data_IF_308887737313
#
_entry.id   IF_308887737313
#
_cell.length_a   1.000
_cell.length_b   1.000
_cell.length_c   1.000
_cell.angle_alpha   90.00
_cell.angle_beta   90.00
_cell.angle_gamma   90.00
#
_symmetry.space_group_name_H-M   'P 1'
#
loop_
_entity.id
_entity.type
_entity.pdbx_description
1 polymer ?
#
# COMPACT_ATOMS: atom_id res chain seq x y z
N UNK A 1 42.53 2.92 26.87
CA UNK A 1 41.74 1.90 26.88
C UNK A 1 40.24 2.32 26.04
N UNK A 2 39.62 3.28 26.50
CA UNK A 2 38.10 3.36 26.37
C UNK A 2 38.16 3.90 24.85
N UNK A 3 39.06 4.73 24.67
CA UNK A 3 38.97 5.00 23.06
C UNK A 3 39.27 3.81 21.89
N UNK A 4 40.22 3.13 21.88
CA UNK A 4 40.10 2.06 21.48
C UNK A 4 38.71 1.40 21.28
N UNK A 5 38.07 0.82 22.68
CA UNK A 5 36.98 -0.09 22.33
C UNK A 5 35.78 1.00 21.61
N UNK A 6 35.57 1.94 21.25
CA UNK A 6 34.49 2.43 20.87
C UNK A 6 34.99 2.54 19.52
N UNK A 7 36.15 2.90 19.29
CA UNK A 7 36.15 2.76 17.59
C UNK A 7 35.56 0.94 17.05
N UNK A 8 36.34 -0.27 17.91
CA UNK A 8 36.33 -1.10 17.73
C UNK A 8 34.43 -1.28 17.58
N UNK A 9 33.81 -1.06 18.34
CA UNK A 9 32.43 -1.20 18.03
C UNK A 9 31.68 -0.18 16.98
N UNK A 10 32.37 0.62 16.75
CA UNK A 10 31.66 1.55 15.43
C UNK A 10 31.82 0.42 14.43
N UNK A 11 33.39 -0.02 14.97
CA UNK A 11 33.94 -1.02 13.29
C UNK A 11 33.18 -1.99 13.15
N UNK A 12 32.81 -2.63 14.20
CA UNK A 12 31.73 -3.73 14.78
C UNK A 12 30.28 -4.03 13.70
N UNK A 13 29.91 -2.62 14.55
CA UNK A 13 28.21 -2.45 13.84
C UNK A 13 28.31 -1.70 12.41
N UNK A 14 29.62 -1.17 12.19
CA UNK A 14 29.38 -0.84 10.24
C UNK A 14 29.95 -2.11 9.60
N UNK A 15 30.57 -3.50 9.70
CA UNK A 15 30.62 -4.25 9.44
C UNK A 15 29.65 -5.43 9.22
N UNK A 16 28.50 -5.24 10.17
CA UNK A 16 27.06 -6.02 10.95
C UNK A 16 26.05 -5.37 9.89
N UNK A 17 26.39 -3.92 10.08
CA UNK A 17 25.31 -2.98 8.73
C UNK A 17 25.37 -3.58 7.06
N UNK A 18 26.67 -3.41 6.87
CA UNK A 18 27.48 -4.33 5.32
C UNK A 18 26.61 -5.56 5.47
N UNK A 19 27.31 -6.26 6.16
CA UNK A 19 26.99 -8.04 6.21
C UNK A 19 24.98 -7.92 5.54
N UNK A 20 24.26 -7.25 6.40
CA UNK A 20 23.07 -7.19 6.43
C UNK A 20 22.51 -6.26 5.77
N UNK A 21 23.30 -5.19 5.08
CA UNK A 21 23.30 -4.59 3.68
C UNK A 21 23.52 -5.54 2.30
N UNK A 22 24.14 -6.14 2.58
CA UNK A 22 24.62 -7.33 1.18
C UNK A 22 23.28 -8.08 1.54
N UNK A 23 22.68 -8.73 2.91
CA UNK A 23 21.65 -9.76 2.98
C UNK A 23 20.80 -9.41 1.86
N UNK A 24 20.43 -8.48 2.07
CA UNK A 24 19.06 -7.97 1.75
C UNK A 24 19.48 -7.50 -0.35
N UNK A 25 20.23 -6.94 -0.28
CA UNK A 25 20.79 -7.00 -1.38
C UNK A 25 20.41 -8.75 -2.08
N UNK A 26 21.04 -9.15 -1.93
CA UNK A 26 20.91 -11.17 -2.46
C UNK A 26 19.45 -11.40 -2.61
N UNK A 27 18.86 -10.94 -1.43
CA UNK A 27 17.55 -11.95 -1.87
C UNK A 27 16.33 -10.71 -2.27
N UNK A 28 16.61 -9.61 -2.51
CA UNK A 28 16.08 -8.97 -3.32
C UNK A 28 16.12 -9.34 -5.23
N UNK A 29 17.72 -9.60 -5.05
CA UNK A 29 17.99 -9.90 -6.69
C UNK A 29 17.74 -11.23 -6.78
N UNK A 30 17.89 -11.87 -5.56
CA UNK A 30 16.76 -13.34 -5.89
C UNK A 30 15.85 -13.42 -6.26
N UNK A 31 14.58 -13.10 -5.53
CA UNK A 31 13.14 -12.53 -5.99
C UNK A 31 12.87 -11.39 -7.22
N UNK A 32 14.11 -10.39 -7.18
CA UNK A 32 13.62 -9.92 -8.91
C UNK A 32 13.94 -10.95 -9.60
N UNK A 33 14.74 -11.94 -9.63
CA UNK A 33 14.98 -13.07 -10.81
C UNK A 33 13.93 -13.44 -10.78
N UNK A 34 13.87 -14.43 -9.38
CA UNK A 34 12.17 -15.44 -9.81
C UNK A 34 10.99 -14.26 -10.23
N UNK A 35 10.72 -13.35 -9.88
CA UNK A 35 9.83 -12.60 -10.20
C UNK A 35 9.70 -12.65 -12.07
N UNK A 36 10.90 -12.24 -12.49
CA UNK A 36 11.02 -11.79 -13.69
C UNK A 36 10.79 -12.92 -14.53
N UNK A 37 10.88 -14.51 -14.01
CA UNK A 37 10.57 -15.54 -14.82
C UNK A 37 9.10 -15.91 -14.88
N UNK A 38 8.53 -15.32 -13.45
CA UNK A 38 7.14 -15.86 -13.46
C UNK A 38 5.66 -14.82 -14.22
N UNK A 39 6.50 -13.43 -14.46
CA UNK A 39 6.17 -12.84 -14.58
C UNK A 39 5.38 -11.29 -14.04
N UNK A 40 5.72 -10.18 -13.90
CA UNK A 40 5.17 -8.83 -13.14
C UNK A 40 3.54 -9.13 -12.92
N UNK A 41 3.00 -9.73 -13.77
CA UNK A 41 1.85 -9.55 -13.52
C UNK A 41 0.83 -10.54 -13.16
N UNK A 42 1.84 -11.44 -12.84
CA UNK A 42 1.76 -12.48 -11.97
C UNK A 42 1.84 -11.98 -10.33
N UNK A 43 2.55 -11.06 -10.16
CA UNK A 43 2.54 -10.57 -8.34
C UNK A 43 1.28 -10.31 -7.56
N UNK A 44 1.07 -10.95 -6.97
CA UNK A 44 -0.13 -11.46 -5.91
C UNK A 44 -0.54 -9.99 -5.83
N UNK A 45 -1.54 -9.46 -5.67
CA UNK A 45 -2.36 -8.41 -5.01
C UNK A 45 -3.45 -8.40 -3.75
N UNK A 46 -3.17 -8.26 -3.24
CA UNK A 46 -3.90 -8.28 -1.42
C UNK A 46 -4.77 -7.35 -1.10
N UNK A 47 -6.41 -6.94 -1.70
CA UNK A 47 -6.72 -5.80 -0.80
C UNK A 47 -7.59 -6.20 0.01
N UNK A 48 -6.66 -5.32 0.95
CA UNK A 48 -7.58 -5.26 2.73
C UNK A 48 -8.89 -4.78 2.81
N UNK A 49 -9.86 -5.38 2.69
CA UNK A 49 -11.36 -4.76 2.98
C UNK A 49 -12.27 -5.83 4.19
N UNK A 50 -12.65 -4.13 4.61
CA UNK A 50 -13.81 -4.21 5.52
C UNK A 50 -14.93 -3.26 5.61
N UNK A 51 -16.33 -4.28 5.11
CA UNK A 51 -17.14 -3.64 5.29
C UNK A 51 -17.31 -2.49 3.80
N UNK A 52 -17.01 -2.85 2.84
CA UNK A 52 -16.49 -2.03 1.79
C UNK A 52 -16.97 -2.42 0.54
N UNK A 53 -18.20 -2.78 -0.20
CA UNK A 53 -18.57 -3.42 -1.45
C UNK A 53 -18.00 -2.39 -2.33
N UNK A 54 -18.55 -0.66 -2.15
CA UNK A 54 -18.62 -0.63 -3.69
C UNK A 54 -17.19 0.07 -4.07
N UNK A 55 -15.91 0.26 -2.87
CA UNK A 55 -14.85 0.34 -3.19
C UNK A 55 -13.96 -1.20 -4.15
N UNK A 56 -14.46 -2.28 -2.97
CA UNK A 56 -13.75 -3.22 -3.36
C UNK A 56 -14.28 -3.66 -4.55
N UNK A 57 -15.39 -4.09 -5.11
CA UNK A 57 -15.96 -4.20 -6.67
C UNK A 57 -15.01 -2.99 -7.51
N UNK A 58 -15.57 -2.13 -7.13
CA UNK A 58 -14.97 -1.20 -8.55
C UNK A 58 -13.19 -1.90 -8.65
N UNK A 59 -12.23 -1.49 -7.56
CA UNK A 59 -11.08 -1.80 -7.81
C UNK A 59 -10.35 -2.95 -8.24
N UNK A 60 -11.39 -4.35 -7.77
CA UNK A 60 -11.15 -5.79 -8.51
C UNK A 60 -11.84 -5.46 -9.92
N UNK A 61 -12.97 -4.95 -10.43
CA UNK A 61 -12.96 -4.51 -12.14
C UNK A 61 -12.02 -4.30 -12.12
N UNK A 62 -11.15 -3.00 -12.14
CA UNK A 62 -10.24 -1.60 -12.62
C UNK A 62 -8.89 -3.00 -12.72
N UNK A 63 -8.65 -3.49 -11.64
CA UNK A 63 -7.38 -4.44 -11.88
C UNK A 63 -7.46 -5.67 -12.90
N UNK A 64 -8.44 -6.21 -12.69
CA UNK A 64 -9.11 -7.41 -13.92
C UNK A 64 -8.99 -6.73 -15.51
N UNK A 65 -9.55 -5.51 -15.56
CA UNK A 65 -9.44 -4.30 -16.85
C UNK A 65 -7.85 -4.15 -17.24
N UNK A 66 -7.32 -3.71 -16.45
CA UNK A 66 -5.69 -3.69 -16.39
C UNK A 66 -4.59 -5.24 -16.83
N UNK A 67 -5.45 -6.09 -16.57
CA UNK A 67 -4.81 -7.47 -16.83
C UNK A 67 -3.99 -8.26 -15.86
N UNK A 68 -4.55 -7.18 -14.71
CA UNK A 68 -3.83 -8.04 -13.40
C UNK A 68 -4.93 -9.25 -13.06
N UNK A 69 -4.56 -10.61 -12.22
CA UNK A 69 -5.22 -11.80 -12.25
C UNK A 69 -5.04 -12.56 -10.83
N UNK A 70 -3.97 -12.26 -11.01
CA UNK A 70 -3.80 -12.50 -9.42
C UNK A 70 -3.98 -11.75 -7.95
N UNK A 71 -5.48 -11.85 -7.62
CA UNK A 71 -5.97 -10.87 -6.74
C UNK A 71 -6.92 -11.32 -5.76
N UNK A 72 -6.63 -10.99 -4.48
CA UNK A 72 -7.03 -11.86 -3.55
C UNK A 72 -7.65 -10.33 -2.21
N UNK A 73 -8.76 -11.53 -1.93
CA UNK A 73 -9.42 -9.98 -0.83
C UNK A 73 -9.01 -10.53 0.62
N UNK A 74 -8.37 -9.92 1.17
CA UNK A 74 -8.77 -10.18 2.67
C UNK A 74 -9.44 -9.35 3.24
N UNK A 75 -11.09 -10.10 3.20
CA UNK A 75 -12.22 -9.39 4.18
C UNK A 75 -11.66 -9.58 5.49
N UNK A 76 -11.45 -8.50 5.94
CA UNK A 76 -11.14 -8.51 7.64
C UNK A 76 -12.52 -8.63 8.53
N UNK A 77 -13.31 -9.79 8.62
CA UNK A 77 -14.62 -9.87 9.13
C UNK A 77 -15.69 -9.17 8.49
N UNK A 78 -15.67 -8.96 7.72
CA UNK A 78 -16.83 -8.36 7.63
C UNK A 78 -18.64 -8.78 7.65
N UNK A 79 -19.08 -7.78 8.33
CA UNK A 79 -20.52 -7.71 8.14
C UNK A 79 -22.04 -7.48 7.33
N UNK A 80 -21.45 -6.31 5.91
CA UNK A 80 -21.99 -5.72 5.62
C UNK A 80 -22.52 -6.78 4.63
N UNK A 81 -23.65 -7.04 4.59
CA UNK A 81 -24.70 -8.05 4.66
C UNK A 81 -24.60 -8.11 2.38
N UNK A 82 -24.98 -7.07 1.81
CA UNK A 82 -25.11 -6.56 0.81
C UNK A 82 -23.16 -7.08 0.02
N UNK A 83 -22.13 -6.79 0.86
CA UNK A 83 -20.62 -7.59 0.73
C UNK A 83 -20.46 -8.65 0.41
N UNK A 84 -21.07 -9.46 1.80
CA UNK A 84 -21.24 -11.11 1.68
C UNK A 84 -22.21 -11.73 0.41
N UNK A 85 -22.96 -10.96 0.32
CA UNK A 85 -23.85 -11.69 -0.93
C UNK A 85 -23.23 -11.13 -2.53
N UNK A 86 -22.01 -10.50 -2.52
CA UNK A 86 -21.34 -10.66 -3.65
C UNK A 86 -19.87 -11.28 -3.63
N UNK A 87 -19.87 -11.69 -2.41
CA UNK A 87 -18.73 -12.68 -2.35
C UNK A 87 -19.19 -13.73 -2.83
N UNK A 88 -20.05 -14.42 -2.58
CA UNK A 88 -20.53 -15.53 -2.88
C UNK A 88 -20.73 -16.03 -4.15
N UNK A 89 -20.22 -14.82 -5.49
CA UNK A 89 -20.39 -14.78 -6.65
C UNK A 89 -19.54 -14.09 -7.12
N UNK A 90 -18.04 -13.85 -6.45
CA UNK A 90 -17.12 -13.02 -6.61
C UNK A 90 -15.80 -14.12 -7.67
N UNK A 91 -15.37 -13.90 -8.47
CA UNK A 91 -14.53 -14.41 -9.55
C UNK A 91 -12.89 -14.28 -8.97
N UNK A 92 -12.75 -13.37 -7.76
CA UNK A 92 -11.53 -13.69 -7.33
C UNK A 92 -11.61 -14.48 -5.90
N UNK A 93 -10.20 -14.77 -5.45
CA UNK A 93 -9.84 -15.64 -4.20
C UNK A 93 -10.55 -14.45 -2.79
N UNK A 94 -11.54 -14.94 -1.94
CA UNK A 94 -11.64 -14.21 -0.58
C UNK A 94 -11.18 -15.11 0.28
N UNK A 95 -10.67 -14.13 0.69
CA UNK A 95 -9.87 -14.97 2.30
C UNK A 95 -10.59 -14.42 3.64
N UNK A 96 -11.50 -15.13 4.02
CA UNK A 96 -12.63 -14.47 5.42
C UNK A 96 -12.12 -14.79 6.72
N UNK A 97 -11.46 -13.86 6.97
CA UNK A 97 -10.86 -13.66 8.73
C UNK A 97 -12.25 -13.90 9.37
N UNK A 98 -11.61 -14.51 10.76
CA UNK A 98 -13.09 -14.81 12.01
C UNK A 98 -12.83 -13.41 12.74
N UNK A 99 -12.12 -12.42 12.71
CA UNK A 99 -11.69 -11.53 13.83
C UNK A 99 -10.98 -10.04 12.85
N UNK A 100 -11.62 -8.91 13.27
CA UNK A 100 -10.75 -7.85 12.79
C UNK A 100 -9.54 -7.53 13.23
N UNK A 101 -8.39 -7.83 12.18
CA UNK A 101 -6.64 -7.52 12.38
C UNK A 101 -6.71 -5.75 12.30
N UNK A 102 -7.38 -5.31 11.94
CA UNK A 102 -7.13 -3.66 11.18
C UNK A 102 -6.49 -3.81 9.93
N UNK A 103 -5.63 -2.75 9.86
CA UNK A 103 -4.61 -2.32 8.14
C UNK A 103 -3.50 -3.39 8.14
N UNK A 104 -3.00 -4.05 9.38
CA UNK A 104 -1.70 -5.05 9.44
C UNK A 104 -2.39 -6.39 9.16
N UNK A 105 -3.21 -6.43 8.66
CA UNK A 105 -4.12 -8.08 8.86
C UNK A 105 -3.20 -8.83 8.39
N UNK A 106 -2.36 -8.32 7.06
CA UNK A 106 -1.63 -9.32 6.17
C UNK A 106 -0.45 -10.27 6.87
N UNK A 107 0.01 -9.30 7.76
CA UNK A 107 1.32 -9.54 8.66
C UNK A 107 0.99 -9.83 9.71
N UNK A 108 -0.39 -10.18 10.70
CA UNK A 108 -1.11 -10.60 11.70
C UNK A 108 -1.50 -11.58 11.20
N UNK A 109 -1.74 -12.52 10.10
CA UNK A 109 -2.38 -13.85 9.69
C UNK A 109 -1.07 -14.37 8.86
N UNK A 110 -1.58 -16.37 8.50
CA UNK A 110 -0.77 -16.87 7.96
C UNK A 110 0.08 -16.60 6.59
N UNK A 111 -1.00 -15.39 6.18
CA UNK A 111 -0.32 -15.15 4.50
C UNK A 111 1.21 -14.31 4.56
N UNK A 112 1.67 -13.70 5.29
CA UNK A 112 3.01 -12.90 5.51
C UNK A 112 3.79 -13.74 5.31
N UNK A 113 3.77 -15.51 6.23
CA UNK A 113 4.88 -16.11 5.76
C UNK A 113 4.96 -17.06 4.51
N UNK A 114 3.65 -17.64 4.26
CA UNK A 114 3.69 -17.69 2.05
C UNK A 114 4.22 -16.70 1.83
N UNK A 115 4.49 -15.38 1.28
CA UNK A 115 4.45 -14.65 0.85
C UNK A 115 5.91 -13.78 1.17
N UNK A 116 6.39 -13.94 2.45
CA UNK A 116 8.04 -13.57 3.19
C UNK A 116 8.60 -13.00 2.30
N UNK A 117 8.95 -14.31 0.99
CA UNK A 117 10.48 -14.10 0.07
C UNK A 117 9.93 -13.55 -1.41
N UNK A 118 9.00 -12.98 -1.48
CA UNK A 118 8.28 -13.06 -2.97
C UNK A 118 8.21 -11.16 -2.74
N UNK A 119 7.99 -11.21 -4.20
CA UNK A 119 6.70 -9.66 -4.14
C UNK A 119 5.50 -9.77 -3.81
N UNK A 120 4.70 -8.79 -3.50
CA UNK A 120 3.18 -9.14 -3.24
C UNK A 120 2.92 -7.32 -3.41
N UNK A 121 1.75 -7.41 -3.75
CA UNK A 121 0.93 -5.80 -3.73
C UNK A 121 0.11 -5.95 -2.41
N UNK A 122 0.02 -5.07 -1.74
CA UNK A 122 -0.89 -4.55 -0.25
C UNK A 122 -1.53 -3.32 -0.80
N UNK A 123 -3.11 -2.91 -0.59
CA UNK A 123 -3.87 -2.06 -1.00
C UNK A 123 -5.35 -2.20 0.03
N UNK A 124 -5.41 -0.92 0.10
CA UNK A 124 -7.01 -0.63 0.77
C UNK A 124 -7.99 -0.66 -0.89
N UNK A 125 -9.10 -0.50 -0.49
CA UNK A 125 -10.24 -1.02 -1.28
C UNK A 125 -10.60 0.14 -2.20
N UNK A 126 -9.93 1.90 -1.80
CA UNK A 126 -10.49 2.87 -2.10
C UNK A 126 -9.38 3.61 -2.58
N UNK A 127 -8.41 3.24 -2.95
CA UNK A 127 -7.31 3.67 -3.67
C UNK A 127 -7.50 3.15 -5.47
N UNK A 128 -7.43 4.56 -6.20
CA UNK A 128 -7.56 4.29 -7.48
C UNK A 128 -6.58 4.73 -8.33
N UNK A 129 -5.72 4.68 -9.07
CA UNK A 129 -5.35 4.95 -9.93
C UNK A 129 -5.70 6.31 -10.82
N UNK A 130 -4.87 7.45 -11.08
CA UNK A 130 -5.35 8.59 -11.76
C UNK A 130 -5.55 7.92 -13.42
N UNK A 131 -6.59 8.78 -14.03
CA UNK A 131 -6.48 8.30 -15.43
C UNK A 131 -5.37 8.80 -16.17
N UNK A 132 -4.12 8.76 -16.47
CA UNK A 132 -2.94 9.03 -17.15
C UNK A 132 -2.30 8.28 -16.73
N UNK A 133 -2.43 8.02 -15.30
CA UNK A 133 -1.56 6.47 -15.08
C UNK A 133 -1.38 5.29 -15.90
N UNK A 134 -0.42 4.62 -16.24
CA UNK A 134 -0.04 3.65 -17.32
C UNK A 134 -0.36 2.09 -16.30
N UNK A 135 -1.39 1.27 -17.49
CA UNK A 135 -2.05 0.12 -16.93
C UNK A 135 -0.94 -0.71 -16.26
N UNK A 136 0.01 -0.73 -16.75
CA UNK A 136 1.00 -1.21 -16.25
C UNK A 136 2.05 -0.61 -15.12
N UNK A 137 1.36 -0.06 -14.15
CA UNK A 137 1.89 0.49 -13.04
C UNK A 137 2.80 -0.19 -11.90
N UNK A 138 2.52 -1.37 -11.95
CA UNK A 138 3.29 -2.94 -10.85
C UNK A 138 4.32 -2.69 -11.49
N UNK A 139 3.86 -3.17 -12.68
CA UNK A 139 5.96 -3.16 -13.85
C UNK A 139 6.32 -2.29 -13.36
N UNK A 140 6.35 -1.08 -13.33
CA UNK A 140 7.23 0.15 -13.05
C UNK A 140 7.61 0.21 -11.72
N UNK A 141 6.53 -0.44 -10.86
CA UNK A 141 7.18 -0.20 -9.50
C UNK A 141 8.43 -1.18 -9.48
N UNK A 142 8.23 -2.50 -10.10
CA UNK A 142 9.18 -3.54 -9.97
C UNK A 142 10.19 -2.92 -11.15
N UNK A 143 10.37 -2.29 -11.79
CA UNK A 143 11.15 -1.55 -12.16
C UNK A 143 12.18 -0.50 -11.48
N UNK A 144 11.78 -0.21 -10.96
CA UNK A 144 12.22 0.24 -9.12
C UNK A 144 13.03 0.20 -8.67
N UNK A 145 12.35 -1.31 -8.46
CA UNK A 145 12.65 -2.17 -6.86
C UNK A 145 13.95 -2.64 -7.96
N UNK A 146 14.44 -3.04 -9.06
CA UNK A 146 15.51 -3.36 -9.41
C UNK A 146 16.69 -2.12 -9.48
N UNK A 147 15.82 -1.36 -9.60
CA UNK A 147 16.87 0.16 -9.50
C UNK A 147 17.50 0.24 -7.57
N UNK A 148 16.29 0.09 -6.95
CA UNK A 148 16.35 0.90 -5.74
C UNK A 148 16.16 -0.73 -4.42
N UNK A 149 16.92 -1.41 -4.67
CA UNK A 149 17.30 -3.03 -4.13
C UNK A 149 16.83 -3.15 -2.45
N UNK A 150 17.10 -1.85 -2.04
CA UNK A 150 17.10 -1.23 -0.43
C UNK A 150 15.81 -1.00 -0.23
N UNK A 151 14.78 -0.46 -0.70
CA UNK A 151 13.71 -0.17 -0.21
C UNK A 151 13.21 -0.93 0.11
N UNK A 152 11.81 -0.88 1.20
CA UNK A 152 11.10 -1.89 1.43
C UNK A 152 9.89 -1.89 0.24
N UNK A 153 9.25 -1.19 0.24
CA UNK A 153 8.42 -0.89 -0.50
C UNK A 153 8.24 0.56 -1.42
N UNK A 154 7.41 0.27 -2.71
CA UNK A 154 7.52 1.07 -3.80
C UNK A 154 5.88 1.40 -4.30
N UNK A 155 5.25 2.75 -3.87
CA UNK A 155 3.62 2.57 -4.54
C UNK A 155 3.64 4.14 -4.88
N UNK A 156 1.93 4.41 -5.11
CA UNK A 156 1.42 5.13 -5.43
C UNK A 156 1.66 6.24 -4.30
N UNK A 157 2.14 7.69 -4.99
CA UNK A 157 1.29 9.15 -4.29
C UNK A 157 0.28 9.55 -4.08
N UNK A 158 -0.53 10.05 -3.49
CA UNK A 158 -1.62 10.19 -3.30
C UNK A 158 -2.58 11.91 -4.26
N UNK A 159 -2.91 12.29 -4.90
CA UNK A 159 -3.33 12.90 -5.67
C UNK A 159 -4.21 13.59 -5.08
N UNK A 160 -3.84 15.43 -4.72
CA UNK A 160 -4.43 16.29 -3.75
C UNK A 160 -4.59 17.33 -4.13
N UNK A 161 -4.03 17.75 -5.37
CA UNK A 161 -4.17 19.17 -6.18
C UNK A 161 -5.45 18.96 -6.53
N UNK A 162 -6.11 18.14 -6.94
CA UNK A 162 -7.37 18.09 -7.51
C UNK A 162 -8.49 18.03 -6.77
N UNK A 163 -8.58 17.91 -5.48
CA UNK A 163 -9.18 17.65 -4.27
C UNK A 163 -10.76 18.69 -4.54
N UNK A 164 -11.82 18.39 -4.20
CA UNK A 164 -12.59 19.36 -4.15
C UNK A 164 -12.84 20.31 -3.21
N UNK A 165 -12.94 21.65 -3.23
CA UNK A 165 -13.16 22.33 -2.41
C UNK A 165 -13.85 22.61 -1.63
N UNK A 166 -15.41 21.67 -1.49
CA UNK A 166 -16.58 21.28 -0.73
C UNK A 166 -16.38 20.17 -0.48
N UNK A 167 -15.46 18.93 -0.52
CA UNK A 167 -15.02 17.86 0.29
C UNK A 167 -14.98 17.90 1.60
N UNK A 168 -15.43 17.22 2.64
CA UNK A 168 -15.70 17.45 3.86
C UNK A 168 -14.25 17.76 4.87
N UNK A 169 -13.39 17.08 4.05
CA UNK A 169 -11.82 16.46 4.98
C UNK A 169 -10.78 17.39 4.28
N UNK A 170 -10.71 18.14 3.02
CA UNK A 170 -9.67 18.76 2.41
C UNK A 170 -8.88 19.51 2.65
N UNK A 171 -8.97 20.61 3.77
CA UNK A 171 -8.04 21.16 4.16
C UNK A 171 -7.08 20.22 5.20
N UNK A 172 -7.49 19.45 6.08
CA UNK A 172 -6.88 18.11 6.99
C UNK A 172 -6.55 17.26 6.12
N UNK A 173 -6.70 16.81 4.65
CA UNK A 173 -5.65 16.17 3.68
C UNK A 173 -4.75 16.68 3.14
N UNK A 174 -4.91 17.64 3.11
CA UNK A 174 -3.94 18.37 2.17
C UNK A 174 -2.79 18.65 2.95
N UNK A 175 -3.29 19.11 4.02
CA UNK A 175 -2.25 19.66 5.25
C UNK A 175 -1.34 18.55 5.97
N UNK A 176 -2.10 16.81 5.90
CA UNK A 176 -1.46 15.72 6.32
C UNK A 176 -0.50 15.31 5.18
N UNK A 177 -0.75 15.45 3.52
CA UNK A 177 -0.63 14.76 2.67
C UNK A 177 0.54 15.17 2.27
N UNK A 178 0.91 16.66 1.96
CA UNK A 178 1.80 17.79 1.72
C UNK A 178 3.03 16.93 2.19
N UNK A 179 3.49 16.49 3.75
CA UNK A 179 4.78 16.43 4.02
C UNK A 179 4.97 15.77 3.47
N UNK A 180 4.61 14.48 2.65
CA UNK A 180 5.21 13.59 2.02
C UNK A 180 5.76 13.38 0.42
N UNK A 181 4.88 14.78 0.39
CA UNK A 181 5.53 15.33 -1.29
C UNK A 181 6.75 16.84 -1.25
N UNK A 182 7.27 17.11 0.10
CA UNK A 182 8.36 17.96 0.00
C UNK A 182 9.85 17.42 -0.71
N UNK A 183 9.90 16.25 -0.63
CA UNK A 183 11.27 15.79 -1.19
C UNK A 183 11.07 14.66 -2.03
N UNK A 184 11.30 15.47 -3.07
CA UNK A 184 11.14 14.93 -4.45
C UNK A 184 12.60 14.61 -5.16
N UNK A 185 13.06 13.24 -4.90
CA UNK A 185 14.16 12.50 -5.93
C UNK A 185 14.08 12.81 -7.67
N UNK A 186 14.29 13.82 -8.30
CA UNK A 186 14.30 13.35 -9.35
C UNK A 186 15.56 12.36 -10.32
N UNK A 187 15.03 10.91 -10.36
CA UNK A 187 15.52 10.16 -10.41
C UNK A 187 15.29 9.53 -11.52
N UNK A 188 15.85 9.68 -13.04
CA UNK A 188 16.04 9.48 -14.40
C UNK A 188 14.63 10.14 -15.05
N UNK A 189 13.56 9.60 -15.95
CA UNK A 189 12.55 10.27 -16.10
C UNK A 189 11.11 10.83 -15.39
N UNK A 190 11.31 9.49 -14.10
CA UNK A 190 10.25 9.63 -13.52
C UNK A 190 10.42 10.02 -12.27
N UNK A 191 9.52 11.14 -11.56
CA UNK A 191 9.85 11.80 -10.77
C UNK A 191 9.64 10.86 -9.31
N UNK A 192 10.36 10.77 -8.20
CA UNK A 192 10.11 9.72 -6.60
C UNK A 192 10.73 10.58 -5.84
N UNK A 193 9.45 10.27 -5.07
CA UNK A 193 9.40 10.57 -3.76
C UNK A 193 10.33 10.06 -2.39
N UNK A 194 10.80 10.00 -2.00
CA UNK A 194 11.52 9.41 -0.32
C UNK A 194 10.39 9.90 0.24
N UNK A 195 9.69 8.72 0.64
CA UNK A 195 8.35 9.09 1.68
C UNK A 195 7.98 7.55 2.25
N UNK A 196 7.40 7.45 3.77
CA UNK A 196 6.26 6.67 3.75
C UNK A 196 5.36 6.36 3.26
N UNK A 197 4.72 5.15 2.93
CA UNK A 197 3.43 4.89 2.39
C UNK A 197 3.19 3.60 3.31
N UNK A 198 1.36 3.98 3.85
CA UNK A 198 0.49 2.79 4.65
C UNK A 198 0.38 1.80 3.69
N UNK A 199 -0.88 1.43 4.14
CA UNK A 199 -1.42 0.18 3.22
C UNK A 199 -2.46 0.71 1.79
N UNK A 200 -1.59 1.86 1.36
CA UNK A 200 -2.21 2.33 0.39
C UNK A 200 -1.49 1.81 -0.88
N UNK A 201 -1.84 1.70 -1.77
CA UNK A 201 -1.57 0.73 -3.33
C UNK A 201 0.31 0.54 -3.59
N UNK A 202 0.64 -0.34 -2.77
CA UNK A 202 2.55 -0.45 -3.04
C UNK A 202 2.92 -1.83 -3.39
N UNK A 203 3.72 -1.49 -3.72
CA UNK A 203 4.90 -3.02 -4.40
C UNK A 203 5.29 -3.29 -3.15
N UNK A 204 5.65 -4.17 -2.39
CA UNK A 204 6.52 -4.89 -1.34
C UNK A 204 7.61 -5.85 -1.79
N UNK A 205 8.69 -5.69 -1.25
CA UNK A 205 10.07 -6.56 -1.33
C UNK A 205 9.55 -7.56 -0.41
N UNK A 206 10.33 -9.06 -0.60
CA UNK A 206 10.28 -9.66 0.48
C UNK A 206 11.56 -9.05 1.68
N UNK A 207 10.54 -10.11 2.68
CA UNK A 207 10.88 -9.95 4.43
C UNK A 207 10.15 -8.16 4.77
N UNK A 208 9.18 -7.30 4.54
CA UNK A 208 8.76 -6.69 5.28
C UNK A 208 8.24 -7.14 6.25
N UNK A 209 8.36 -6.61 7.35
CA UNK A 209 8.11 -6.81 8.51
C UNK A 209 6.78 -6.26 9.55
N UNK A 210 6.65 -5.18 8.33
CA UNK A 210 5.95 -3.61 8.97
C UNK A 210 6.63 -3.20 10.08
N UNK A 211 8.11 -2.93 10.58
CA UNK A 211 8.26 -2.35 11.87
C UNK A 211 7.99 -0.91 11.34
N UNK A 212 8.63 0.06 12.18
CA UNK A 212 8.57 1.52 11.96
C UNK A 212 10.50 2.01 11.77
N UNK A 213 10.97 1.00 11.37
CA UNK A 213 12.11 1.35 10.36
C UNK A 213 12.44 1.16 9.36
N UNK A 214 11.45 -0.09 8.96
CA UNK A 214 11.27 -0.44 7.59
C UNK A 214 10.03 0.48 6.66
N UNK A 215 9.20 0.55 7.95
CA UNK A 215 8.20 2.22 7.07
C UNK A 215 8.51 3.03 6.48
N UNK A 216 10.04 3.89 7.00
CA UNK A 216 10.85 4.94 6.39
C UNK A 216 11.54 4.20 5.45
N UNK A 217 12.03 3.29 4.40
CA UNK A 217 12.05 2.78 3.77
C UNK A 217 11.23 2.49 2.34
N UNK A 218 11.10 3.93 2.05
CA UNK A 218 10.07 3.57 0.85
C UNK A 218 10.21 4.93 0.12
N UNK A 219 9.32 4.32 -1.50
CA UNK A 219 9.51 5.50 -2.34
C UNK A 219 8.17 5.08 -3.33
N UNK A 220 7.53 6.96 -2.86
CA UNK A 220 6.46 7.10 -3.23
C UNK A 220 6.49 7.40 -5.04
N UNK A 221 6.00 7.41 -6.08
CA UNK A 221 6.17 7.42 -7.48
C UNK A 221 5.10 8.86 -7.37
N UNK A 222 5.67 9.55 -8.91
CA UNK A 222 4.75 10.86 -8.90
C UNK A 222 3.73 10.99 -10.07
N UNK A 223 3.19 11.93 -10.71
CA UNK A 223 2.78 12.34 -11.80
C UNK A 223 3.41 11.61 -13.17
N UNK A 224 3.19 10.64 -14.10
CA UNK A 224 1.47 10.50 -14.18
C UNK A 224 0.94 9.02 -13.15
N UNK A 225 2.38 8.77 -12.64
CA UNK A 225 2.09 7.57 -11.40
C UNK A 225 1.30 7.41 -10.22
N UNK A 226 0.35 8.24 -10.36
CA UNK A 226 -0.25 8.76 -8.90
C UNK A 226 -1.77 7.84 -8.32
N UNK A 227 -2.10 7.75 -7.39
CA UNK A 227 -3.64 7.50 -7.19
C UNK A 227 -4.06 8.44 -6.67
N UNK A 228 -5.72 8.51 -6.50
CA UNK A 228 -6.60 8.76 -5.01
C UNK A 228 -7.39 8.23 -4.24
N UNK A 229 -7.27 8.43 -3.15
CA UNK A 229 -7.47 8.02 -2.08
C UNK A 229 -9.17 8.31 -2.38
N UNK A 230 -10.27 7.62 -2.36
CA UNK A 230 -11.62 7.76 -3.29
C UNK A 230 -12.21 8.65 -1.98
N UNK A 231 -12.52 8.18 -0.85
CA UNK A 231 -13.26 8.96 0.34
C UNK A 231 -12.67 10.34 0.79
N UNK A 232 -11.53 10.81 0.30
CA UNK A 232 -10.79 12.44 0.14
C UNK A 232 -11.48 13.27 -0.84
N UNK A 233 -12.45 12.59 -1.79
CA UNK A 233 -13.08 13.32 -2.58
C UNK A 233 -14.66 13.19 -2.41
N UNK A 234 -15.35 12.84 -1.76
CA UNK A 234 -16.36 12.79 -0.85
C UNK A 234 -17.28 13.94 -0.62
N UNK A 235 -18.26 14.83 -0.54
CA UNK A 235 -19.11 15.51 0.04
C UNK A 235 -19.98 15.09 0.80
N UNK A 236 -21.04 15.48 1.78
CA UNK A 236 -21.49 15.36 2.14
C UNK A 236 -22.54 14.69 1.66
N UNK A 237 -23.01 15.68 0.65
CA UNK A 237 -24.49 14.91 -0.16
C UNK A 237 -24.08 13.53 -0.66
N UNK A 238 -22.69 12.90 -0.89
CA UNK A 238 -22.25 11.58 -1.31
C UNK A 238 -22.27 10.54 -0.21
N UNK A 239 -22.69 10.33 0.83
CA UNK A 239 -22.78 9.60 1.85
C UNK A 239 -23.97 8.94 1.84
N UNK A 240 -23.05 7.28 1.04
CA UNK A 240 -24.00 6.13 1.05
C UNK A 240 -24.36 5.81 2.64
N UNK A 241 -25.37 4.54 2.40
CA UNK A 241 -25.54 3.87 3.31
C UNK A 241 -24.29 2.67 3.76
N UNK A 242 -23.60 2.49 2.74
CA UNK A 242 -22.56 1.66 3.20
C UNK A 242 -21.33 2.24 3.89
N UNK A 243 -21.22 3.87 3.62
CA UNK A 243 -20.42 4.60 4.34
C UNK A 243 -20.84 4.69 6.02
N UNK A 244 -22.27 4.88 6.12
CA UNK A 244 -22.80 5.07 7.46
C UNK A 244 -22.67 3.57 8.09
N UNK A 245 -22.86 2.88 7.19
CA UNK A 245 -22.47 0.83 8.24
C UNK A 245 -20.94 1.14 8.29
N UNK A 246 -20.29 1.03 7.60
CA UNK A 246 -18.37 1.41 7.68
C UNK A 246 -18.54 2.04 8.80
N UNK A 247 -18.52 3.70 8.64
CA UNK A 247 -18.78 4.27 10.03
C UNK A 247 -18.83 4.37 11.55
N UNK A 248 -20.26 3.16 11.58
CA UNK A 248 -20.79 2.33 12.66
C UNK A 248 -19.65 1.24 13.23
N UNK A 249 -19.39 0.53 12.31
CA UNK A 249 -18.70 -0.64 12.25
C UNK A 249 -17.12 -0.56 12.19
N UNK A 250 -16.66 0.43 11.74
CA UNK A 250 -14.83 0.47 12.17
C UNK A 250 -14.17 0.66 13.51
N UNK A 251 -13.47 -0.35 14.01
CA UNK A 251 -12.74 -0.41 15.09
C UNK A 251 -11.54 0.88 15.08
N UNK A 252 -10.86 1.03 14.22
CA UNK A 252 -10.19 2.11 13.79
C UNK A 252 -9.66 3.27 12.49
N UNK A 253 -9.93 4.31 12.36
CA UNK A 253 -9.97 5.22 11.43
C UNK A 253 -9.22 6.19 11.58
N UNK A 254 -8.39 6.54 11.36
CA UNK A 254 -8.17 8.54 11.01
C UNK A 254 -9.12 9.20 10.56
N UNK A 255 -9.67 9.12 9.69
CA UNK A 255 -10.69 9.86 8.86
C UNK A 255 -11.86 9.13 8.92
N UNK A 256 -13.20 10.12 9.10
CA UNK A 256 -14.45 10.05 9.88
C UNK A 256 -15.03 10.72 8.70
N UNK A 257 -15.65 10.66 7.16
CA UNK A 257 -16.36 11.46 6.38
C UNK A 257 -17.48 11.73 6.63
N UNK A 258 -18.20 10.43 7.56
CA UNK A 258 -19.68 10.98 8.09
C UNK A 258 -19.38 11.70 8.97
N UNK A 259 -18.53 11.70 9.94
CA UNK A 259 -18.49 13.03 10.85
C UNK A 259 -17.76 14.04 10.99
N UNK A 260 -17.06 14.07 9.36
CA UNK A 260 -16.42 15.36 9.47
C UNK A 260 -15.09 15.55 10.15
N UNK A 261 -14.56 14.46 10.64
CA UNK A 261 -13.68 14.35 11.77
C UNK A 261 -12.42 13.75 11.34
N UNK A 262 -11.32 14.32 11.66
CA UNK A 262 -10.00 13.14 11.54
C UNK A 262 -9.38 13.35 12.92
N UNK A 263 -8.87 11.85 13.09
CA UNK A 263 -7.95 11.71 14.31
C UNK A 263 -6.74 12.32 14.27
N UNK A 264 -6.24 12.69 13.84
CA UNK A 264 -4.73 13.02 14.01
C UNK A 264 -4.48 14.07 14.88
#
# INVERSE_FOLDING_TARGET
MKFRIKYLIKFLLFKLSFILYWGKVKKAKKAIQKQENLGVKNIPIFIINFNRLSYVKNQVSMLISKGYNNIHIIDNNSSYTPLLKWYENCHVDVIRLKRNYGHKVFWKCDLFEKYRNEFYVITDPDVEPICECPDNFVQIFFEYFKIFPLVWKIGFSLKIDDLPQNATLTSEVVKWERKFNERIFKISKAPLHYAEIDTTFALYGPDYLYDSLQKKWALRTDYPIQARHLPWYKCESDVTEEDIYYSKNKTNGWWDFVKGKSNH
#
